data_IF_859981906790
#
_entry.id   IF_859981906790
#
_cell.length_a   1.000
_cell.length_b   1.000
_cell.length_c   1.000
_cell.angle_alpha   90.00
_cell.angle_beta   90.00
_cell.angle_gamma   90.00
#
_symmetry.space_group_name_H-M   'P 1'
#
loop_
_entity.id
_entity.type
_entity.pdbx_description
1 polymer ?
#
# COMPACT_ATOMS: atom_id res chain seq x y z
N UNK A 1 6.47 1.68 -11.27
CA UNK A 1 6.37 0.67 -10.46
C UNK A 1 6.66 0.58 -9.32
N UNK A 2 6.28 -0.12 -8.12
CA UNK A 2 6.78 -0.78 -6.74
C UNK A 2 8.44 -1.23 -6.50
N UNK A 3 8.51 -2.05 -7.97
CA UNK A 3 9.58 -2.52 -8.12
C UNK A 3 10.61 -1.95 -8.58
N UNK A 4 10.54 -0.98 -9.56
CA UNK A 4 11.59 -0.04 -10.09
C UNK A 4 11.67 0.94 -8.83
N UNK A 5 11.02 1.28 -8.08
CA UNK A 5 10.79 2.38 -7.40
C UNK A 5 12.02 2.08 -5.96
N UNK A 6 12.03 0.26 -5.55
CA UNK A 6 12.95 -0.29 -4.91
C UNK A 6 14.35 -0.58 -5.57
N UNK A 7 13.91 -0.70 -6.65
CA UNK A 7 15.19 -1.52 -7.29
C UNK A 7 15.91 -0.16 -6.64
N UNK A 8 15.69 1.28 -7.19
CA UNK A 8 16.40 2.61 -7.43
C UNK A 8 16.78 2.80 -5.81
N UNK A 9 15.51 2.59 -5.17
CA UNK A 9 15.86 2.59 -3.55
C UNK A 9 17.12 2.04 -2.89
N UNK A 10 17.00 0.65 -3.06
CA UNK A 10 18.13 0.15 -2.61
C UNK A 10 19.46 0.12 -2.92
N UNK A 11 20.04 1.31 -4.19
CA UNK A 11 20.88 1.84 -4.26
C UNK A 11 21.53 2.72 -3.31
N UNK A 12 20.19 3.99 -3.32
CA UNK A 12 20.45 4.67 -2.79
C UNK A 12 20.62 4.64 -1.03
N UNK A 13 19.82 3.50 -0.45
CA UNK A 13 19.82 3.09 0.78
C UNK A 13 21.23 2.86 0.83
N UNK A 14 21.88 1.90 0.40
CA UNK A 14 23.67 1.71 0.55
C UNK A 14 24.33 2.67 0.86
N UNK A 15 24.25 3.58 0.17
CA UNK A 15 24.59 5.05 0.05
C UNK A 15 24.26 6.03 1.58
N UNK A 16 23.34 6.07 1.55
CA UNK A 16 22.43 6.87 2.77
C UNK A 16 21.44 6.05 3.24
N UNK A 17 21.97 5.01 4.21
CA UNK A 17 21.03 4.39 5.23
C UNK A 17 19.87 5.18 6.12
N UNK A 18 20.11 6.92 6.55
CA UNK A 18 19.06 7.33 6.91
C UNK A 18 17.87 7.28 6.26
N UNK A 19 18.01 6.99 4.73
CA UNK A 19 16.54 7.17 4.09
C UNK A 19 15.47 5.65 4.52
N UNK A 20 16.59 4.87 5.11
CA UNK A 20 15.42 3.68 4.73
C UNK A 20 14.23 3.57 5.59
N UNK A 21 14.05 4.09 6.86
CA UNK A 21 13.10 4.43 7.54
C UNK A 21 11.89 5.22 6.59
N UNK A 22 12.22 6.38 5.88
CA UNK A 22 10.78 6.90 5.08
C UNK A 22 11.04 6.19 3.97
N UNK A 23 11.54 5.14 3.54
CA UNK A 23 11.38 4.26 2.11
C UNK A 23 10.09 3.25 2.79
N UNK A 24 10.38 2.60 3.64
CA UNK A 24 9.87 1.58 4.64
C UNK A 24 8.40 2.35 5.12
N UNK A 25 8.43 3.72 5.36
CA UNK A 25 7.23 4.44 5.63
C UNK A 25 6.14 4.90 4.62
N UNK A 26 6.79 4.78 3.43
CA UNK A 26 6.19 5.40 2.40
C UNK A 26 5.64 4.25 1.43
N UNK A 27 6.21 2.70 1.63
CA UNK A 27 5.59 1.65 1.39
C UNK A 27 4.70 1.34 2.02
N UNK A 28 4.52 1.15 3.33
CA UNK A 28 3.31 0.49 4.28
C UNK A 28 2.32 1.51 4.14
N UNK A 29 2.54 2.96 4.11
CA UNK A 29 1.38 4.13 3.83
C UNK A 29 0.64 4.13 2.62
N UNK A 30 1.47 3.90 1.79
CA UNK A 30 0.68 3.67 0.66
C UNK A 30 -0.37 2.20 0.88
N UNK A 31 -0.49 0.89 1.12
CA UNK A 31 -0.74 0.04 1.63
C UNK A 31 -2.23 -0.12 1.92
N UNK A 32 -3.28 -0.61 1.20
CA UNK A 32 -4.56 -0.77 1.88
C UNK A 32 -4.77 -1.63 2.80
N UNK A 33 -5.98 -1.60 3.48
CA UNK A 33 -6.37 -2.32 4.55
C UNK A 33 -6.61 -3.73 4.23
N UNK A 34 -6.96 -4.37 2.96
CA UNK A 34 -7.12 -5.38 2.43
C UNK A 34 -6.06 -6.19 1.92
N UNK A 35 -4.44 -5.41 2.05
CA UNK A 35 -2.82 -5.53 1.70
C UNK A 35 -2.91 -5.07 0.45
N UNK A 36 -3.15 -4.60 -0.28
CA UNK A 36 -3.17 -3.99 -1.63
C UNK A 36 -2.29 -2.86 -1.42
N UNK A 37 -1.26 -2.51 -2.64
CA UNK A 37 -0.59 -1.55 -2.95
C UNK A 37 -1.19 -0.88 -3.88
N UNK A 38 -1.33 0.42 -3.96
CA UNK A 38 -1.76 1.30 -5.29
C UNK A 38 -0.15 1.11 -5.91
N UNK A 39 -0.42 0.82 -7.48
CA UNK A 39 0.34 0.62 -8.42
C UNK A 39 1.30 2.30 -8.93
N UNK A 40 0.95 3.39 -8.21
CA UNK A 40 1.52 4.49 -8.62
C UNK A 40 1.80 5.18 -7.39
N UNK A 41 2.91 6.06 -6.92
CA UNK A 41 3.57 6.74 -6.22
C UNK A 41 3.42 8.27 -6.72
N UNK A 42 3.72 9.45 -6.01
CA UNK A 42 3.95 10.72 -7.04
C UNK A 42 4.01 11.31 -6.11
N UNK A 43 4.66 12.69 -6.04
CA UNK A 43 5.45 13.37 -5.00
C UNK A 43 4.57 13.69 -3.99
N UNK A 44 2.95 13.84 -4.37
CA UNK A 44 1.66 14.23 -3.49
C UNK A 44 1.03 13.26 -2.47
N UNK A 45 1.70 12.15 -3.05
CA UNK A 45 1.41 10.97 -2.05
C UNK A 45 1.18 9.42 -3.18
N UNK A 46 -0.16 9.02 -3.16
CA UNK A 46 -0.06 7.82 -3.90
C UNK A 46 -1.18 7.79 -4.91
N UNK A 47 -1.28 7.44 -5.81
CA UNK A 47 -2.52 7.20 -6.90
C UNK A 47 -2.97 5.82 -7.70
N UNK A 48 -4.06 5.88 -7.86
CA UNK A 48 -4.55 4.62 -8.34
C UNK A 48 -4.59 4.39 -9.93
N UNK A 49 -4.61 3.16 -10.53
CA UNK A 49 -4.88 3.09 -12.22
C UNK A 49 -6.25 2.82 -12.23
N UNK A 50 -6.77 4.15 -13.44
CA UNK A 50 -7.86 3.53 -14.04
C UNK A 50 -7.95 2.99 -15.08
N UNK A 51 -9.09 2.23 -15.43
CA UNK A 51 -8.70 0.97 -16.31
C UNK A 51 -9.56 2.29 -17.76
N UNK A 52 -8.42 1.78 -18.54
CA UNK A 52 -8.43 2.91 -20.00
C UNK A 52 -8.62 1.93 -21.21
N UNK A 53 -9.92 2.43 -21.70
CA UNK A 53 -10.77 0.49 -22.75
C UNK A 53 -9.69 0.44 -24.04
N UNK A 54 -9.03 1.35 -24.34
CA UNK A 54 -7.67 1.85 -25.52
C UNK A 54 -5.89 1.37 -25.29
N UNK A 55 -5.84 1.57 -23.88
CA UNK A 55 -5.12 0.60 -23.33
C UNK A 55 -4.85 -0.46 -22.52
N UNK A 56 -4.10 -1.05 -23.56
CA UNK A 56 -4.19 -2.79 -23.07
C UNK A 56 -3.24 -2.89 -21.46
N UNK A 57 -2.65 -2.45 -21.18
CA UNK A 57 -1.52 -2.07 -20.03
C UNK A 57 -2.10 -1.09 -18.81
N UNK A 58 -3.90 -0.45 -19.11
CA UNK A 58 -3.92 -0.19 -17.60
C UNK A 58 -5.43 -1.38 -16.88
N UNK A 59 -4.49 -2.50 -16.86
CA UNK A 59 -4.82 -3.31 -16.36
C UNK A 59 -4.39 -3.55 -14.73
N UNK A 60 -6.17 -3.31 -14.13
CA UNK A 60 -6.02 -3.36 -12.42
C UNK A 60 -5.39 -4.76 -12.16
N UNK A 61 -4.34 -5.32 -11.68
CA UNK A 61 -4.06 -6.32 -10.92
C UNK A 61 -3.18 -6.03 -10.08
N UNK A 62 -3.78 -7.32 -8.93
CA UNK A 62 -3.27 -7.58 -7.41
C UNK A 62 -1.64 -7.89 -8.05
N UNK A 63 -0.54 -7.02 -7.58
CA UNK A 63 0.90 -7.34 -8.09
C UNK A 63 1.87 -7.63 -6.73
N UNK A 64 1.51 -8.45 -5.58
CA UNK A 64 2.08 -8.13 -4.80
C UNK A 64 3.19 -9.09 -4.31
N UNK A 65 3.33 -10.47 -4.44
CA UNK A 65 4.13 -11.16 -4.08
C UNK A 65 5.95 -10.47 -4.07
N UNK A 66 6.08 -9.80 -5.19
CA UNK A 66 7.13 -9.52 -5.28
C UNK A 66 8.03 -8.45 -4.48
N UNK A 67 6.83 -7.31 -3.86
CA UNK A 67 6.97 -6.43 -3.34
C UNK A 67 7.52 -6.69 -2.20
N UNK A 68 6.56 -7.78 -1.61
CA UNK A 68 7.01 -8.36 0.16
C UNK A 68 8.49 -8.53 0.04
N UNK A 69 9.23 -9.21 -0.48
CA UNK A 69 10.72 -9.05 -0.71
C UNK A 69 11.41 -8.25 -0.43
N UNK A 70 11.12 -6.92 -1.42
CA UNK A 70 12.03 -5.47 -1.26
C UNK A 70 11.73 -4.98 0.51
N UNK A 71 10.33 -4.95 0.37
CA UNK A 71 10.25 -4.48 2.17
C UNK A 71 10.95 -5.02 2.96
N UNK A 72 11.17 -6.65 2.76
CA UNK A 72 11.98 -7.35 3.64
C UNK A 72 13.13 -7.25 4.03
N UNK A 73 13.75 -7.07 2.69
CA UNK A 73 15.36 -6.19 2.05
C UNK A 73 15.37 -5.14 3.42
N UNK A 74 14.47 -4.01 2.98
CA UNK A 74 14.43 -3.11 3.62
C UNK A 74 14.70 -2.86 5.20
N UNK A 75 13.82 -3.83 5.72
CA UNK A 75 13.72 -4.37 7.44
C UNK A 75 15.04 -4.89 7.80
N UNK A 76 15.68 -5.84 6.58
CA UNK A 76 16.70 -6.13 7.71
C UNK A 76 17.93 -5.00 7.57
N UNK A 77 18.17 -4.32 6.80
CA UNK A 77 18.83 -3.13 6.42
C UNK A 77 18.34 -1.94 7.86
N UNK A 78 17.14 -1.91 7.80
CA UNK A 78 16.70 -1.14 8.94
C UNK A 78 17.40 -1.64 10.25
N UNK A 79 17.05 -2.65 10.36
CA UNK A 79 17.82 -3.94 11.47
C UNK A 79 19.09 -3.92 11.86
N UNK A 80 19.73 -3.64 10.66
CA UNK A 80 21.59 -3.27 10.45
C UNK A 80 21.88 -2.07 10.93
N UNK A 81 21.40 -1.45 10.20
CA UNK A 81 21.94 0.03 10.56
C UNK A 81 21.45 0.94 12.07
N UNK A 82 20.05 0.39 12.16
CA UNK A 82 19.46 0.85 13.49
C UNK A 82 18.61 0.41 14.18
N UNK A 83 19.46 -0.65 14.69
CA UNK A 83 18.70 -2.28 15.37
C UNK A 83 17.52 -1.27 16.47
N UNK A 84 17.53 0.02 16.94
CA UNK A 84 16.50 0.15 18.24
C UNK A 84 14.80 0.92 17.23
N UNK A 85 15.55 1.51 15.97
CA UNK A 85 14.01 1.84 15.34
C UNK A 85 13.25 1.39 14.72
N UNK A 86 13.00 -0.52 14.38
CA UNK A 86 12.48 -1.30 14.19
C UNK A 86 11.78 -1.45 15.23
N UNK A 87 11.99 -1.36 16.33
CA UNK A 87 11.28 -1.75 17.96
C UNK A 87 10.28 -0.55 17.69
N UNK A 88 10.61 0.68 17.91
CA UNK A 88 9.43 1.63 18.41
C UNK A 88 8.46 1.88 16.90
N UNK A 89 8.89 1.54 15.64
CA UNK A 89 7.48 1.26 15.13
C UNK A 89 6.78 0.26 14.71
N UNK A 90 7.39 -0.48 15.49
CA UNK A 90 5.96 -2.27 15.87
C UNK A 90 4.90 -1.73 16.89
N UNK A 91 5.09 -0.75 17.65
CA UNK A 91 4.32 -0.05 19.17
C UNK A 91 3.67 0.97 19.07
N UNK A 92 4.47 2.48 18.03
CA UNK A 92 3.85 3.47 18.19
C UNK A 92 2.94 3.48 16.46
N UNK A 93 2.10 4.12 16.63
CA UNK A 93 0.66 4.24 15.80
C UNK A 93 1.44 5.56 15.06
N UNK A 94 2.37 5.50 14.25
CA UNK A 94 2.70 6.33 12.88
C UNK A 94 2.22 5.56 11.39
N UNK A 95 1.96 4.72 11.26
CA UNK A 95 1.48 4.53 9.68
C UNK A 95 -0.11 4.65 9.52
N UNK A 96 -0.50 5.02 8.83
CA UNK A 96 -1.63 5.10 7.70
C UNK A 96 -2.36 3.71 6.69
N UNK A 97 -3.71 4.14 6.46
CA UNK A 97 -3.83 2.93 5.26
C UNK A 97 -4.57 3.84 4.08
N UNK A 98 -3.77 3.90 2.96
CA UNK A 98 -4.67 4.14 2.02
C UNK A 98 -5.88 3.45 1.85
N UNK A 99 -7.01 4.63 1.34
CA UNK A 99 -8.16 4.29 0.79
C UNK A 99 -8.20 4.54 -0.93
N UNK A 100 -8.51 3.08 -0.92
CA UNK A 100 -8.65 3.42 -3.11
C UNK A 100 -10.04 2.34 -3.39
N UNK A 101 -10.43 3.44 -4.64
CA UNK A 101 -11.66 2.77 -5.06
C UNK A 101 -11.40 1.35 -5.41
N UNK A 102 -10.47 -0.04 -4.73
CA UNK A 102 -11.09 -1.07 -5.36
C UNK A 102 -11.15 -2.21 -4.05
N UNK A 103 -12.07 -3.34 -4.51
CA UNK A 103 -12.80 -4.40 -4.04
C UNK A 103 -11.75 -5.18 -4.46
N UNK A 104 -11.35 -6.15 -3.33
CA UNK A 104 -10.56 -7.52 -4.01
C UNK A 104 -11.71 -8.35 -3.88
N UNK A 105 -12.26 -9.38 -5.16
CA UNK A 105 -13.16 -10.22 -5.33
C UNK A 105 -13.52 -11.35 -4.38
N UNK A 106 -14.56 -11.60 -4.45
CA UNK A 106 -14.12 -13.45 -3.50
C UNK A 106 -13.42 -13.99 -3.70
N UNK A 107 -12.73 -15.36 -2.89
CA UNK A 107 -12.17 -15.97 -3.24
C UNK A 107 -12.59 -17.01 -4.74
N UNK A 108 -14.01 -17.38 -4.68
CA UNK A 108 -14.76 -17.86 -5.87
C UNK A 108 -14.93 -17.25 -7.20
N UNK A 109 -15.21 -16.24 -7.13
CA UNK A 109 -14.69 -15.07 -8.45
C UNK A 109 -12.90 -15.23 -8.90
N UNK A 110 -12.37 -15.16 -7.68
CA UNK A 110 -10.39 -14.84 -8.24
C UNK A 110 -10.43 -16.45 -8.95
N UNK A 111 -11.19 -17.03 -8.10
CA UNK A 111 -10.35 -19.10 -9.23
C UNK A 111 -11.34 -18.54 -10.47
N UNK A 112 -12.18 -18.26 -10.54
CA UNK A 112 -12.80 -18.49 -11.86
C UNK A 112 -12.44 -17.55 -12.78
N UNK A 113 -11.77 -16.55 -12.86
CA UNK A 113 -10.89 -15.49 -13.41
C UNK A 113 -9.50 -15.28 -12.61
N UNK A 114 -8.31 -15.49 -12.68
CA UNK A 114 -7.28 -15.05 -11.74
C UNK A 114 -6.53 -13.79 -12.26
N UNK A 115 -6.95 -13.25 -13.37
CA UNK A 115 -6.51 -12.22 -13.92
C UNK A 115 -7.33 -10.88 -13.72
N UNK A 116 -8.62 -11.50 -13.15
CA UNK A 116 -9.94 -10.47 -12.91
C UNK A 116 -10.26 -10.34 -11.09
N UNK A 117 -9.60 -9.71 -10.48
CA UNK A 117 -9.28 -9.97 -9.25
C UNK A 117 -10.23 -8.43 -8.41
N UNK A 118 -10.37 -7.34 -9.06
CA UNK A 118 -10.47 -6.54 -8.25
C UNK A 118 -11.94 -6.13 -9.15
N UNK A 119 -12.62 -4.95 -8.21
CA UNK A 119 -13.68 -3.94 -8.62
C UNK A 119 -13.72 -2.92 -8.48
N UNK A 120 -13.50 -2.12 -9.64
CA UNK A 120 -13.26 -0.86 -9.08
C UNK A 120 -14.91 0.18 -9.11
N UNK A 121 -14.70 0.94 -7.70
CA UNK A 121 -15.70 1.59 -7.50
C UNK A 121 -15.82 2.81 -8.03
N UNK A 122 -16.16 3.23 -9.15
CA UNK A 122 -16.73 4.69 -9.39
C UNK A 122 -17.04 6.13 -8.25
N UNK A 123 -17.97 5.32 -7.86
CA UNK A 123 -18.36 6.40 -7.05
C UNK A 123 -17.69 6.82 -5.40
N UNK A 124 -17.27 6.17 -5.02
CA UNK A 124 -15.97 5.89 -3.78
C UNK A 124 -14.53 6.83 -5.03
N UNK A 125 -14.59 6.16 -6.08
CA UNK A 125 -13.11 7.22 -7.02
C UNK A 125 -13.08 8.92 -6.94
N UNK A 126 -15.24 9.44 -6.95
CA UNK A 126 -15.05 10.50 -7.37
C UNK A 126 -15.33 10.94 -5.49
N UNK A 127 -15.65 10.67 -4.76
CA UNK A 127 -15.83 11.23 -3.42
C UNK A 127 -14.45 11.05 -3.17
N UNK A 128 -13.15 10.81 -3.16
CA UNK A 128 -12.25 10.53 -2.64
C UNK A 128 -11.53 11.65 -3.39
N UNK A 129 -11.59 11.83 -4.80
CA UNK A 129 -10.94 12.68 -5.67
C UNK A 129 -11.65 14.30 -5.06
N UNK A 130 -12.71 14.33 -4.28
CA UNK A 130 -13.40 15.48 -4.01
C UNK A 130 -12.52 15.87 -2.96
N UNK A 131 -12.15 14.39 -1.66
CA UNK A 131 -11.97 15.21 -0.25
C UNK A 131 -10.30 15.30 -0.70
N UNK A 132 -9.81 15.15 -1.55
CA UNK A 132 -8.50 15.41 -1.88
C UNK A 132 -8.20 16.90 -2.46
N UNK A 133 -9.16 17.35 -3.05
CA UNK A 133 -9.42 18.86 -3.42
C UNK A 133 -9.18 20.09 -2.18
N UNK A 134 -9.96 18.94 -0.92
CA UNK A 134 -10.10 19.72 0.23
C UNK A 134 -9.13 19.97 0.91
N UNK A 135 -8.32 18.53 0.95
CA UNK A 135 -7.70 17.79 2.03
C UNK A 135 -5.89 17.57 2.00
N UNK A 136 -5.98 17.36 0.35
CA UNK A 136 -4.63 17.13 0.09
C UNK A 136 -4.59 15.61 -0.22
N UNK A 137 -2.92 15.20 0.03
CA UNK A 137 -2.58 13.56 0.16
C UNK A 137 -3.65 12.84 1.63
N UNK A 138 -4.25 13.77 1.76
CA UNK A 138 -4.92 12.98 3.55
C UNK A 138 -6.48 12.87 2.77
N UNK A 139 -6.98 13.02 1.66
CA UNK A 139 -8.61 12.67 1.18
C UNK A 139 -8.44 11.19 0.76
N UNK A 140 -6.94 10.61 -0.15
CA UNK A 140 -6.80 9.71 -0.11
C UNK A 140 -6.41 8.74 1.22
N UNK A 141 -6.22 9.01 2.49
CA UNK A 141 -6.46 8.10 3.85
C UNK A 141 -7.80 7.50 4.22
N UNK A 142 -7.80 6.25 4.69
CA UNK A 142 -8.83 5.43 5.30
C UNK A 142 -9.10 6.60 6.67
N UNK A 143 -10.00 6.55 7.24
CA UNK A 143 -10.90 7.58 8.84
C UNK A 143 -11.58 6.79 9.45
N UNK A 144 -11.35 7.08 10.39
CA UNK A 144 -12.50 6.87 11.16
C UNK A 144 -13.63 7.14 11.45
N UNK A 145 -14.73 6.47 12.12
CA UNK A 145 -16.20 7.18 11.45
C UNK A 145 -16.28 8.40 12.10
N UNK A 146 -15.50 9.00 13.03
CA UNK A 146 -15.32 10.61 13.01
C UNK A 146 -15.05 11.56 12.12
N UNK A 147 -14.17 10.94 11.02
CA UNK A 147 -13.41 11.79 9.87
C UNK A 147 -12.03 11.76 10.24
N UNK A 148 -11.42 11.39 11.50
CA UNK A 148 -9.87 11.59 11.39
C UNK A 148 -9.21 10.46 10.74
N UNK A 149 -8.20 10.47 10.56
CA UNK A 149 -7.06 10.06 9.82
C UNK A 149 -7.37 9.02 10.75
N UNK A 150 -6.92 7.33 10.02
CA UNK A 150 -7.17 6.08 11.10
C UNK A 150 -5.68 6.08 11.11
N UNK A 151 -4.48 6.30 12.45
CA UNK A 151 -3.44 5.24 12.57
C UNK A 151 -3.00 4.48 13.47
N UNK A 152 -2.16 3.88 12.33
CA UNK A 152 -1.59 2.20 13.07
C UNK A 152 -0.44 1.70 13.41
N UNK A 153 0.37 0.86 14.17
CA UNK A 153 1.76 0.83 14.19
C UNK A 153 1.70 -0.37 13.48
N UNK A 154 3.03 -0.44 13.28
CA UNK A 154 3.49 -1.23 11.88
C UNK A 154 3.45 -3.33 12.18
N UNK A 155 2.54 -3.27 13.50
CA UNK A 155 2.46 -4.47 13.64
C UNK A 155 1.22 -4.79 12.93
N UNK A 156 0.16 -4.05 13.41
CA UNK A 156 -1.17 -4.00 12.84
C UNK A 156 -1.12 -3.88 10.90
N UNK A 157 -0.41 -3.04 10.99
CA UNK A 157 0.32 -3.12 9.18
C UNK A 157 0.54 -4.26 8.66
N UNK A 158 1.04 -5.39 9.24
CA UNK A 158 1.83 -6.49 8.71
C UNK A 158 0.81 -7.34 8.92
N UNK A 159 0.00 -7.46 10.70
CA UNK A 159 -1.00 -8.70 10.74
C UNK A 159 -2.18 -8.37 9.53
N UNK A 160 -2.19 -7.19 9.54
CA UNK A 160 -3.48 -6.90 8.64
C UNK A 160 -3.36 -7.49 7.13
N UNK A 161 -2.38 -7.18 6.63
CA UNK A 161 -1.90 -7.46 5.53
C UNK A 161 -1.98 -9.45 5.26
N UNK A 162 -1.58 -9.62 6.59
CA UNK A 162 -1.47 -11.02 6.66
C UNK A 162 -2.81 -11.67 6.48
N UNK A 163 -3.50 -11.70 7.53
CA UNK A 163 -5.24 -11.65 7.77
C UNK A 163 -5.91 -11.38 5.95
N UNK A 164 -5.94 -10.59 5.77
CA UNK A 164 -6.49 -9.94 4.58
C UNK A 164 -6.06 -11.38 3.17
N UNK A 165 -4.97 -11.26 3.50
CA UNK A 165 -4.51 -12.60 2.22
C UNK A 165 -5.24 -13.85 3.00
N UNK A 166 -5.02 -14.21 4.24
CA UNK A 166 -5.46 -15.58 4.29
C UNK A 166 -6.88 -15.67 4.02
N UNK A 167 -7.92 -14.66 4.54
CA UNK A 167 -9.05 -14.59 4.09
C UNK A 167 -9.44 -14.75 2.81
N UNK A 168 -8.55 -14.21 1.65
CA UNK A 168 -9.14 -14.41 0.44
C UNK A 168 -8.65 -15.85 -0.18
N UNK A 169 -7.81 -16.09 0.21
CA UNK A 169 -7.02 -17.70 -0.71
C UNK A 169 -7.37 -19.05 0.14
N UNK A 170 -7.86 -18.69 1.29
CA UNK A 170 -8.36 -20.13 2.30
C UNK A 170 -10.20 -20.15 2.13
N UNK A 171 -10.41 -21.08 1.41
CA UNK A 171 -12.34 -20.89 1.17
C UNK A 171 -12.71 -21.54 3.11
#
# INVERSE_FOLDING_TARGET
NWRDIFQNWEALAHAYPSFIEGMIFRFLNASTFDGYNPYRVTKDGFDWEIIEAHDPWSYIGYWGDHQIIYLLKFLEFIQKHYPGKLKDSLTENHFVYAHVPYIIKSYQDIVKDPKDTIVFDEELHNQIDRQKEDLGADGALLKTPKGDVYHVNMLEKLLATVLAKMSNFVP
#
